data_IF_843377639887
#
_entry.id   IF_843377639887
#
_cell.length_a   1.000
_cell.length_b   1.000
_cell.length_c   1.000
_cell.angle_alpha   90.00
_cell.angle_beta   90.00
_cell.angle_gamma   90.00
#
_symmetry.space_group_name_H-M   'P 1'
#
loop_
_entity.id
_entity.type
_entity.pdbx_description
1 polymer ?
#
# COMPACT_ATOMS: atom_id res chain seq x y z
N UNK A 1 -63.10 -6.20 -9.75
CA UNK A 1 -62.01 -5.52 -9.13
C UNK A 1 -61.38 -6.52 -9.07
N UNK A 2 -60.07 -6.71 -9.69
CA UNK A 2 -59.00 -8.20 -9.76
C UNK A 2 -58.12 -8.21 -10.86
N UNK A 3 -56.76 -8.26 -10.65
CA UNK A 3 -55.52 -8.12 -11.29
C UNK A 3 -54.94 -6.80 -10.74
N UNK A 4 -53.64 -7.12 -10.63
CA UNK A 4 -52.22 -6.05 -10.36
C UNK A 4 -51.66 -6.11 -8.48
N UNK A 5 -52.10 -7.74 -7.88
CA UNK A 5 -51.42 -7.53 -6.58
C UNK A 5 -50.38 -9.02 -6.90
N UNK A 6 -49.71 -9.07 -7.74
CA UNK A 6 -48.84 -10.37 -8.05
C UNK A 6 -47.41 -9.70 -8.25
N UNK A 7 -46.64 -8.85 -8.88
CA UNK A 7 -45.67 -9.07 -9.64
C UNK A 7 -44.54 -8.66 -8.95
N UNK A 8 -44.62 -8.23 -7.43
CA UNK A 8 -43.80 -7.11 -7.00
C UNK A 8 -43.25 -8.53 -5.89
N UNK A 9 -43.30 -9.57 -5.46
CA UNK A 9 -42.69 -10.77 -4.59
C UNK A 9 -41.57 -11.83 -5.02
N UNK A 10 -41.65 -11.56 -6.57
CA UNK A 10 -40.60 -12.62 -6.94
C UNK A 10 -39.16 -11.83 -7.57
N UNK A 11 -38.53 -10.81 -7.03
CA UNK A 11 -37.31 -9.91 -7.58
C UNK A 11 -37.01 -10.17 -6.19
N UNK A 12 -36.72 -10.54 -4.84
CA UNK A 12 -36.11 -10.63 -4.04
C UNK A 12 -35.22 -11.64 -3.42
N UNK A 13 -35.04 -12.77 -4.18
CA UNK A 13 -33.96 -13.61 -4.02
C UNK A 13 -33.09 -14.56 -5.06
N UNK A 14 -32.30 -13.37 -5.42
CA UNK A 14 -30.55 -13.47 -6.35
C UNK A 14 -29.98 -12.80 -5.10
N UNK A 15 -29.56 -12.88 -4.01
CA UNK A 15 -28.40 -12.45 -3.66
C UNK A 15 -27.66 -13.52 -3.34
N UNK A 16 -26.95 -13.71 -4.34
CA UNK A 16 -25.88 -14.51 -4.68
C UNK A 16 -24.53 -14.01 -3.85
N UNK A 17 -23.97 -14.42 -2.83
CA UNK A 17 -22.90 -14.32 -2.05
C UNK A 17 -22.05 -14.37 -2.94
N UNK A 18 -21.33 -13.42 -3.75
CA UNK A 18 -20.14 -13.55 -4.04
C UNK A 18 -19.39 -13.64 -2.87
N UNK A 19 -18.61 -15.21 -2.92
CA UNK A 19 -17.77 -15.29 -1.89
C UNK A 19 -16.44 -14.73 -2.90
N UNK A 20 -15.56 -14.36 -2.92
CA UNK A 20 -14.62 -13.74 -2.84
C UNK A 20 -13.51 -14.95 -2.84
N UNK A 21 -13.71 -15.15 -4.72
CA UNK A 21 -12.83 -16.31 -5.46
C UNK A 21 -11.54 -15.64 -4.67
N UNK A 22 -11.04 -14.84 -5.54
CA UNK A 22 -9.63 -14.07 -5.41
C UNK A 22 -9.31 -14.32 -4.08
N UNK A 23 -10.32 -14.54 -2.87
CA UNK A 23 -9.15 -14.95 -1.34
C UNK A 23 -8.41 -16.25 -1.50
N UNK A 24 -9.30 -17.43 -2.64
CA UNK A 24 -8.46 -18.94 -2.29
C UNK A 24 -7.77 -18.93 -3.26
N UNK A 25 -7.57 -17.76 -4.28
CA UNK A 25 -6.99 -18.10 -5.60
C UNK A 25 -5.61 -16.84 -5.21
N UNK A 26 -5.47 -15.46 -3.99
CA UNK A 26 -4.40 -15.30 -3.81
C UNK A 26 -3.91 -16.08 -2.83
N UNK A 27 -3.90 -17.44 -1.58
CA UNK A 27 -3.44 -17.65 -0.66
C UNK A 27 -2.24 -18.94 -2.17
N UNK A 28 -3.18 -19.47 -2.96
CA UNK A 28 -2.96 -20.62 -3.87
C UNK A 28 -1.47 -19.33 -4.88
N UNK A 29 -1.51 -18.62 -5.30
CA UNK A 29 -0.90 -17.42 -6.00
C UNK A 29 0.20 -17.09 -5.27
N UNK A 30 0.08 -16.99 -3.85
CA UNK A 30 1.65 -16.59 -3.16
C UNK A 30 2.50 -17.98 -2.50
N UNK A 31 1.45 -19.24 -2.54
CA UNK A 31 2.98 -20.16 -2.37
C UNK A 31 3.56 -20.70 -3.90
N UNK A 32 2.30 -20.10 -4.82
CA UNK A 32 3.08 -20.73 -6.35
C UNK A 32 4.08 -19.91 -7.28
N UNK A 33 3.35 -18.16 -7.23
CA UNK A 33 4.06 -17.38 -8.01
C UNK A 33 4.47 -16.30 -7.17
N UNK A 34 4.37 -16.32 -5.75
CA UNK A 34 4.77 -15.16 -4.86
C UNK A 34 4.11 -14.28 -4.97
N UNK A 35 3.90 -13.45 -3.56
CA UNK A 35 3.54 -12.01 -3.55
C UNK A 35 2.98 -11.39 -4.60
N UNK A 36 3.77 -10.67 -5.29
CA UNK A 36 3.89 -9.78 -6.40
C UNK A 36 3.07 -9.75 -7.22
N UNK A 37 2.50 -11.41 -7.64
CA UNK A 37 1.68 -11.86 -8.92
C UNK A 37 0.28 -11.67 -8.08
N UNK A 38 0.04 -12.49 -6.55
CA UNK A 38 -0.53 -12.58 -5.83
C UNK A 38 -1.45 -11.75 -5.49
N UNK A 39 -0.90 -10.56 -5.41
CA UNK A 39 -1.57 -9.05 -5.27
C UNK A 39 -1.92 -8.59 -6.91
N UNK A 40 -1.19 -8.66 -8.07
CA UNK A 40 -2.10 -8.23 -8.79
C UNK A 40 -3.06 -8.83 -9.17
N UNK A 41 -2.94 -10.57 -9.01
CA UNK A 41 -4.36 -11.16 -9.81
C UNK A 41 -5.63 -10.60 -9.07
N UNK A 42 -5.47 -10.43 -7.51
CA UNK A 42 -6.54 -10.56 -6.69
C UNK A 42 -7.24 -8.81 -6.99
N UNK A 43 -5.99 -7.63 -7.70
CA UNK A 43 -6.35 -6.71 -7.92
C UNK A 43 -7.17 -6.76 -8.89
N UNK A 44 -7.20 -7.08 -10.13
CA UNK A 44 -7.47 -7.96 -11.28
C UNK A 44 -8.97 -8.24 -10.64
N UNK A 45 -9.35 -8.91 -9.93
CA UNK A 45 -10.46 -9.94 -9.42
C UNK A 45 -11.43 -8.59 -8.68
N UNK A 46 -10.68 -7.29 -8.14
CA UNK A 46 -11.72 -6.30 -8.05
C UNK A 46 -11.48 -6.19 -6.13
N UNK A 47 -10.43 -6.99 -5.66
CA UNK A 47 -10.18 -7.01 -4.43
C UNK A 47 -9.51 -5.89 -4.02
N UNK A 48 -9.87 -4.95 -2.73
CA UNK A 48 -9.80 -3.90 -2.40
C UNK A 48 -8.55 -3.89 -1.38
N UNK A 49 -7.75 -3.11 -1.54
CA UNK A 49 -6.28 -3.00 -0.56
C UNK A 49 -5.97 -3.37 0.94
N UNK A 50 -7.41 -3.12 1.30
CA UNK A 50 -7.49 -3.33 2.99
C UNK A 50 -7.75 -4.89 3.00
N UNK A 51 -8.64 -5.40 2.19
CA UNK A 51 -9.01 -6.82 2.23
C UNK A 51 -7.63 -7.63 1.80
N UNK A 52 -7.24 -7.18 0.38
CA UNK A 52 -5.54 -8.01 0.37
C UNK A 52 -4.64 -7.69 1.56
N UNK A 53 -4.84 -6.56 2.51
CA UNK A 53 -3.69 -6.23 3.48
C UNK A 53 -4.10 -7.81 4.65
N UNK A 54 -5.38 -7.44 4.94
CA UNK A 54 -6.26 -8.14 5.76
C UNK A 54 -5.59 -10.25 5.54
N UNK A 55 -5.75 -10.18 4.32
CA UNK A 55 -5.84 -11.74 3.99
C UNK A 55 -4.16 -12.04 3.43
N UNK A 56 -3.14 -11.41 3.36
CA UNK A 56 -2.07 -10.99 3.24
C UNK A 56 -1.47 -11.62 4.62
N UNK A 57 -1.62 -10.61 5.93
CA UNK A 57 -1.32 -10.51 7.28
C UNK A 57 -1.63 -11.77 7.92
N UNK A 58 -2.76 -12.83 7.22
CA UNK A 58 -3.11 -14.13 7.77
C UNK A 58 -2.56 -15.38 7.00
N UNK A 59 -1.34 -14.84 6.06
CA UNK A 59 -0.72 -15.38 5.43
C UNK A 59 0.41 -16.19 6.33
N UNK A 60 0.92 -17.44 6.42
CA UNK A 60 1.56 -18.54 7.39
C UNK A 60 3.33 -17.50 6.42
N UNK A 61 4.10 -17.13 7.21
CA UNK A 61 5.95 -16.20 6.47
C UNK A 61 5.38 -15.29 5.75
N UNK A 62 4.35 -14.86 5.48
CA UNK A 62 4.50 -13.11 4.97
C UNK A 62 5.20 -12.67 5.54
N UNK A 63 5.92 -11.51 4.88
CA UNK A 63 6.74 -10.19 5.39
C UNK A 63 5.98 -9.03 5.11
N UNK A 64 4.94 -8.32 6.06
CA UNK A 64 4.02 -7.30 5.83
C UNK A 64 4.74 -6.08 5.09
N UNK A 65 6.30 -5.95 5.02
CA UNK A 65 7.26 -4.93 4.13
C UNK A 65 6.94 -5.75 2.51
N UNK A 66 7.05 -6.72 2.07
CA UNK A 66 6.85 -7.37 1.32
C UNK A 66 5.52 -7.38 0.67
N UNK A 67 4.58 -7.45 1.46
CA UNK A 67 2.96 -7.16 1.09
C UNK A 67 3.05 -5.47 0.91
N UNK A 68 3.53 -4.68 1.28
CA UNK A 68 3.31 -3.47 1.25
C UNK A 68 4.32 -2.96 -0.25
N UNK A 69 5.29 -3.63 -0.20
CA UNK A 69 6.19 -3.13 -1.73
C UNK A 69 5.23 -3.63 -2.96
N UNK A 70 4.51 -5.27 -2.74
CA UNK A 70 3.44 -5.70 -3.75
C UNK A 70 2.43 -4.79 -4.08
N UNK A 71 1.82 -4.32 -3.42
CA UNK A 71 1.09 -3.46 -3.61
C UNK A 71 1.18 -1.98 -4.09
N UNK A 72 2.02 -1.15 -3.53
CA UNK A 72 2.85 -0.43 -4.51
C UNK A 72 3.19 -0.20 -5.82
N UNK A 73 4.27 -1.93 -6.04
CA UNK A 73 4.28 -2.09 -7.19
C UNK A 73 2.99 -2.61 -8.62
N UNK A 74 2.13 -3.07 -7.71
CA UNK A 74 1.14 -3.34 -8.81
C UNK A 74 0.16 -1.74 -8.81
N UNK A 75 0.99 -0.80 -8.59
CA UNK A 75 -0.05 0.40 -8.49
C UNK A 75 -0.90 1.09 -8.28
N UNK A 76 -1.01 0.69 -6.58
CA UNK A 76 -2.33 0.86 -5.85
C UNK A 76 -1.61 2.70 -5.33
N UNK A 77 -3.25 3.08 -5.25
CA UNK A 77 -2.57 4.43 -4.76
C UNK A 77 -1.90 4.59 -3.61
N UNK A 78 -1.16 5.40 -3.11
CA UNK A 78 0.00 5.50 -1.61
C UNK A 78 -0.93 5.73 -0.58
N UNK A 79 -2.03 6.72 -0.97
CA UNK A 79 -2.88 6.98 0.25
C UNK A 79 -3.58 5.63 0.51
N UNK A 80 -4.15 4.92 -0.06
CA UNK A 80 -5.17 3.74 0.15
C UNK A 80 -3.95 2.36 0.55
N UNK A 81 -2.77 2.21 0.28
CA UNK A 81 -1.71 1.27 0.51
C UNK A 81 -1.65 1.70 1.97
N UNK A 82 -1.56 3.16 2.31
CA UNK A 82 -0.96 3.50 4.01
C UNK A 82 -2.32 3.52 4.66
N UNK A 83 -3.40 3.31 4.68
CA UNK A 83 -4.82 3.66 5.25
C UNK A 83 -4.98 1.70 5.48
N UNK A 84 -4.81 1.62 4.34
CA UNK A 84 -5.04 -0.51 4.75
C UNK A 84 -4.22 -0.67 5.34
N UNK A 85 -2.47 -0.37 5.31
CA UNK A 85 -1.65 -0.78 6.31
C UNK A 85 -1.89 -0.46 7.63
N UNK A 86 -2.15 0.80 8.07
CA UNK A 86 -2.60 0.59 8.94
C UNK A 86 -3.65 0.75 10.15
N UNK A 87 -4.57 0.01 9.28
CA UNK A 87 -5.84 -0.72 9.59
C UNK A 87 -5.75 -1.51 10.33
N UNK A 88 -4.41 -2.29 9.59
CA UNK A 88 -3.83 -3.98 10.45
C UNK A 88 -2.92 -3.29 11.00
N UNK A 89 -1.96 -2.44 11.77
CA UNK A 89 -1.59 -2.21 12.24
C UNK A 89 -0.02 -2.45 12.25
N UNK A 90 0.77 -2.11 10.70
CA UNK A 90 1.55 -1.68 9.90
C UNK A 90 2.19 -1.12 9.93
N UNK A 91 3.15 -0.83 11.06
CA UNK A 91 3.92 0.14 11.65
C UNK A 91 3.99 1.40 9.92
N UNK A 92 4.42 2.52 10.62
CA UNK A 92 4.82 3.51 9.66
C UNK A 92 6.34 3.20 9.08
N UNK A 93 6.57 2.17 10.00
CA UNK A 93 8.71 2.70 9.51
C UNK A 93 7.98 1.45 8.30
N UNK A 94 7.32 0.36 8.79
CA UNK A 94 7.22 -0.74 7.73
C UNK A 94 6.81 -0.44 6.15
N UNK A 95 5.81 0.40 6.25
CA UNK A 95 5.27 1.23 5.13
C UNK A 95 6.23 2.04 4.55
N UNK A 96 6.48 2.74 5.04
CA UNK A 96 7.99 3.96 4.70
C UNK A 96 9.40 3.14 4.03
N UNK A 97 9.65 2.15 4.51
CA UNK A 97 10.32 0.56 4.04
C UNK A 97 9.86 0.07 2.99
N UNK A 98 8.71 -0.14 3.24
CA UNK A 98 8.09 -0.90 1.83
C UNK A 98 8.08 0.12 0.50
N UNK A 99 7.66 1.01 0.71
CA UNK A 99 7.60 2.53 -0.19
C UNK A 99 9.18 2.58 -1.08
N UNK A 100 9.65 2.85 -0.06
CA UNK A 100 11.56 2.66 -0.64
C UNK A 100 11.75 2.19 -1.38
N UNK A 101 11.61 0.80 -1.34
CA UNK A 101 11.73 -0.62 -2.12
C UNK A 101 11.12 -0.43 -2.95
N UNK A 102 9.66 -0.14 -3.02
CA UNK A 102 9.00 -0.43 -4.11
C UNK A 102 9.64 0.40 -5.25
N UNK A 103 9.80 1.91 -5.01
CA UNK A 103 10.74 2.90 -5.99
C UNK A 103 11.88 1.94 -6.60
N UNK A 104 12.25 1.61 -5.43
CA UNK A 104 13.63 1.31 -6.20
C UNK A 104 13.73 -0.02 -7.07
N UNK A 105 12.93 -0.92 -6.80
CA UNK A 105 12.13 -1.97 -7.76
C UNK A 105 11.28 -2.39 -8.84
N UNK A 106 10.41 -1.16 -8.46
CA UNK A 106 9.35 -0.74 -9.63
C UNK A 106 8.76 0.07 -10.47
N UNK A 107 10.15 1.37 -9.76
CA UNK A 107 10.20 2.71 -10.39
C UNK A 107 8.77 3.37 -10.50
N UNK A 108 8.35 3.30 -11.89
CA UNK A 108 7.44 4.37 -12.33
C UNK A 108 6.32 3.27 -12.13
N UNK A 109 6.11 1.83 -11.62
CA UNK A 109 4.67 1.40 -11.88
C UNK A 109 4.14 1.94 -10.50
N UNK A 110 4.98 2.73 -9.21
CA UNK A 110 4.16 3.47 -8.15
C UNK A 110 3.79 4.47 -8.66
N UNK A 111 2.79 4.14 -8.57
CA UNK A 111 1.29 5.44 -9.38
C UNK A 111 1.36 6.88 -8.28
N UNK A 112 2.10 6.75 -7.15
CA UNK A 112 2.61 8.15 -6.58
C UNK A 112 3.85 8.34 -6.31
N UNK A 113 4.67 8.82 -6.86
CA UNK A 113 5.75 9.27 -6.08
C UNK A 113 5.82 10.45 -5.10
N UNK A 114 4.49 10.90 -4.59
CA UNK A 114 4.15 12.00 -3.54
C UNK A 114 3.72 11.23 -2.57
N UNK A 115 3.22 9.74 -2.27
CA UNK A 115 2.97 8.64 -1.82
C UNK A 115 3.12 8.88 -0.03
N UNK A 116 4.17 9.27 0.21
CA UNK A 116 4.50 9.40 1.55
C UNK A 116 5.04 11.04 1.67
N UNK A 117 4.50 11.80 2.35
CA UNK A 117 5.35 13.09 3.07
C UNK A 117 5.36 12.28 4.44
N UNK A 118 6.17 12.86 5.55
CA UNK A 118 6.82 12.06 6.41
C UNK A 118 5.89 13.60 7.80
N UNK A 119 4.88 12.84 8.26
CA UNK A 119 4.35 14.01 9.40
C UNK A 119 5.41 14.02 10.08
N UNK A 120 5.98 15.54 9.86
CA UNK A 120 7.32 15.84 10.97
C UNK A 120 6.30 15.89 11.87
N UNK A 121 6.18 15.19 13.05
CA UNK A 121 6.11 15.57 14.67
C UNK A 121 7.23 16.19 15.25
N UNK A 122 6.19 17.81 15.21
CA UNK A 122 7.13 18.81 15.67
C UNK A 122 7.45 18.27 17.07
N UNK A 123 8.58 18.16 17.56
CA UNK A 123 9.33 17.92 18.71
C UNK A 123 9.59 19.34 19.18
N UNK A 124 8.45 19.69 19.40
CA UNK A 124 8.49 21.26 20.24
C UNK A 124 10.00 21.58 21.13
N UNK A 125 11.16 21.70 20.61
CA UNK A 125 12.16 21.90 21.59
C UNK A 125 12.69 23.30 21.22
N UNK A 126 12.51 24.50 21.99
CA UNK A 126 12.68 25.87 21.54
C UNK A 126 14.29 26.36 21.28
N UNK A 127 14.00 26.93 20.40
CA UNK A 127 14.54 28.50 20.63
C UNK A 127 14.10 29.56 19.63
N UNK A 128 13.81 30.92 19.33
CA UNK A 128 14.11 31.84 18.87
C UNK A 128 15.06 32.26 18.57
N UNK A 129 15.29 32.85 17.10
CA UNK A 129 15.47 34.48 17.21
C UNK A 129 16.38 34.07 15.38
N UNK A 130 15.64 34.99 14.20
CA UNK A 130 16.80 35.74 13.21
C UNK A 130 17.23 35.03 12.12
N UNK A 131 16.48 35.33 11.09
CA UNK A 131 16.21 36.29 10.08
C UNK A 131 16.71 35.88 8.89
N UNK A 132 15.67 36.16 7.90
CA UNK A 132 16.00 36.63 6.06
C UNK A 132 17.22 36.21 5.79
N UNK A 133 16.81 34.95 4.89
CA UNK A 133 18.18 35.00 3.72
C UNK A 133 17.55 33.84 2.37
N UNK A 134 17.35 34.44 1.17
CA UNK A 134 17.19 33.90 0.02
C UNK A 134 17.88 32.57 -0.15
N UNK A 135 17.48 31.61 -1.01
CA UNK A 135 18.34 30.74 -1.98
C UNK A 135 17.80 29.36 -1.98
N UNK A 136 17.18 28.78 -2.92
CA UNK A 136 17.50 27.87 -3.65
C UNK A 136 17.93 27.89 -5.17
N UNK A 137 18.67 27.15 -5.77
CA UNK A 137 19.27 25.12 -5.14
C UNK A 137 20.12 24.97 -5.86
N UNK A 138 21.00 23.79 -5.38
CA UNK A 138 21.81 23.20 -6.71
C UNK A 138 23.66 23.01 -6.05
N UNK A 139 23.98 21.91 -5.53
CA UNK A 139 24.92 21.41 -6.07
C UNK A 139 25.75 21.21 -4.45
N UNK A 140 26.43 20.06 -4.02
CA UNK A 140 27.38 19.56 -3.10
C UNK A 140 26.42 19.12 -2.14
N UNK A 141 26.24 18.14 -1.53
CA UNK A 141 27.04 16.92 -1.10
C UNK A 141 27.18 15.51 -1.77
N UNK A 142 28.09 15.71 -2.63
CA UNK A 142 28.36 13.68 -3.25
C UNK A 142 29.80 13.12 -2.63
N UNK A 143 30.26 13.85 -1.94
CA UNK A 143 31.99 13.76 -1.48
C UNK A 143 32.16 13.75 -0.35
N UNK A 144 31.49 12.81 0.85
CA UNK A 144 31.94 12.53 1.75
C UNK A 144 32.20 11.42 2.70
N UNK A 145 31.38 10.19 1.63
CA UNK A 145 31.46 8.85 1.86
C UNK A 145 32.16 7.51 1.55
N UNK A 146 33.75 8.09 0.91
CA UNK A 146 34.64 7.42 0.41
C UNK A 146 35.97 7.48 1.19
N UNK A 147 35.95 8.22 2.20
CA UNK A 147 37.08 8.20 2.99
C UNK A 147 36.68 7.33 4.27
N UNK A 148 36.01 7.01 4.29
CA UNK A 148 35.64 6.34 5.41
C UNK A 148 36.02 4.82 5.44
N UNK A 149 36.22 3.90 5.02
CA UNK A 149 36.50 2.44 4.55
C UNK A 149 38.04 1.84 4.17
N UNK A 150 38.98 2.85 4.38
CA UNK A 150 40.31 1.94 4.69
C UNK A 150 40.49 2.89 6.15
N UNK A 151 41.39 2.27 6.70
CA UNK A 151 41.95 2.76 7.92
C UNK A 151 43.36 2.08 7.39
#
# INVERSE_FOLDING_TARGET
>A
MKRFLIPIISTVLFCTVAFAEWQVDFEDNFFNKGIDQAVIDALKEGAEPDAIVEKGLALEGLNPQNLVVALYCAGVKGQDVREAATNHDISEMIITAGYKKSVAECGDAVADSQAYTPVTSGFSGGKSAGGGGDLSPVHLLSIDLFNLLNP
#
